data_IF_790079800775
#
_entry.id   IF_790079800775
#
_cell.length_a   1.000
_cell.length_b   1.000
_cell.length_c   1.000
_cell.angle_alpha   90.00
_cell.angle_beta   90.00
_cell.angle_gamma   90.00
#
_symmetry.space_group_name_H-M   'P 1'
#
loop_
_entity.id
_entity.type
_entity.pdbx_description
1 polymer ?
#
# COMPACT_ATOMS: atom_id res chain seq x y z
N UNK A 1 17.37 -0.21 17.27
CA UNK A 1 15.92 -0.33 18.93
C UNK A 1 16.04 0.23 19.75
N UNK A 2 17.05 1.36 20.25
CA UNK A 2 16.51 2.18 21.15
C UNK A 2 15.70 3.36 20.56
N UNK A 3 15.71 3.99 19.43
CA UNK A 3 15.13 4.52 18.87
C UNK A 3 13.30 4.17 18.87
N UNK A 4 13.35 2.98 18.27
CA UNK A 4 11.85 2.07 18.26
C UNK A 4 11.16 2.40 19.51
N UNK A 5 11.88 2.09 20.50
CA UNK A 5 11.49 1.65 22.23
C UNK A 5 10.98 3.42 22.40
N UNK A 6 11.71 4.47 22.21
CA UNK A 6 11.79 5.72 21.96
C UNK A 6 10.06 6.39 21.67
N UNK A 7 10.25 5.66 20.81
CA UNK A 7 8.26 6.23 19.90
C UNK A 7 7.55 5.25 20.67
N UNK A 8 7.58 3.49 21.05
CA UNK A 8 6.70 2.98 21.92
C UNK A 8 6.52 3.97 23.26
N UNK A 9 7.48 4.23 23.91
CA UNK A 9 7.08 4.74 25.32
C UNK A 9 6.66 6.32 25.09
N UNK A 10 6.82 6.87 24.05
CA UNK A 10 6.09 8.04 23.69
C UNK A 10 4.81 7.89 23.34
N UNK A 11 4.13 7.00 22.41
CA UNK A 11 3.00 6.59 22.11
C UNK A 11 2.29 6.24 24.00
N UNK A 12 3.04 5.53 24.57
CA UNK A 12 2.18 5.03 25.72
C UNK A 12 1.78 6.19 26.53
N UNK A 13 2.84 7.32 27.18
CA UNK A 13 2.71 7.90 27.35
C UNK A 13 1.95 9.34 26.95
N UNK A 14 1.18 9.38 25.40
CA UNK A 14 -0.02 9.48 24.96
C UNK A 14 -1.24 9.17 25.31
N UNK A 15 -1.15 8.11 25.99
CA UNK A 15 -2.63 7.15 25.83
C UNK A 15 -2.81 6.61 23.87
N UNK A 16 -1.38 6.30 23.42
CA UNK A 16 -2.40 5.71 22.23
C UNK A 16 -1.67 4.61 22.14
N UNK A 17 -2.60 3.50 21.05
CA UNK A 17 -2.07 2.33 20.91
C UNK A 17 -1.31 2.07 19.88
N UNK A 18 -0.67 1.32 19.67
CA UNK A 18 0.35 1.14 18.57
C UNK A 18 0.87 -0.48 18.54
N UNK A 19 1.29 -0.56 17.05
CA UNK A 19 0.89 -2.23 16.83
C UNK A 19 2.48 -2.39 15.78
N UNK A 20 3.35 -3.19 16.53
CA UNK A 20 4.44 -3.81 15.67
C UNK A 20 4.23 -4.38 14.46
N UNK A 21 4.16 -3.39 12.78
CA UNK A 21 3.28 -4.40 11.77
C UNK A 21 4.77 -5.57 11.36
N UNK A 22 6.05 -5.21 11.39
CA UNK A 22 6.90 -5.24 10.49
C UNK A 22 8.24 -5.42 11.26
N UNK A 23 9.09 -6.43 11.48
CA UNK A 23 10.29 -6.15 12.03
C UNK A 23 11.36 -7.07 11.29
N UNK A 24 12.81 -6.35 10.97
CA UNK A 24 13.83 -7.22 10.86
C UNK A 24 15.16 -7.24 11.34
N UNK A 25 14.95 -7.94 12.10
CA UNK A 25 15.92 -7.68 13.77
C UNK A 25 17.30 -8.65 13.41
N UNK A 26 18.24 -7.53 13.93
CA UNK A 26 19.68 -7.97 13.73
C UNK A 26 20.07 -8.95 15.25
N UNK A 27 21.09 -9.62 14.97
CA UNK A 27 21.49 -11.14 15.58
C UNK A 27 21.87 -10.66 16.93
N UNK A 28 22.21 -9.04 16.93
CA UNK A 28 22.73 -8.31 18.12
C UNK A 28 21.93 -7.26 18.61
N UNK A 29 20.32 -7.61 18.87
CA UNK A 29 19.17 -6.97 19.54
C UNK A 29 19.21 -5.90 18.85
N UNK A 30 19.16 -5.33 17.69
CA UNK A 30 19.06 -4.20 17.05
C UNK A 30 17.72 -4.77 15.72
N UNK A 31 17.62 -3.52 15.18
CA UNK A 31 16.81 -3.49 14.10
C UNK A 31 17.05 -3.33 12.48
N UNK A 32 17.35 -3.73 11.49
CA UNK A 32 17.45 -3.19 10.50
C UNK A 32 16.71 -1.89 9.61
N UNK A 33 15.51 -2.65 9.99
CA UNK A 33 13.89 -2.41 10.13
C UNK A 33 13.01 -2.56 10.62
N UNK A 34 12.26 -1.33 11.18
CA UNK A 34 10.76 -1.68 11.93
C UNK A 34 9.89 -1.07 11.72
N UNK A 35 8.68 -1.51 11.39
CA UNK A 35 6.93 -0.79 10.99
C UNK A 35 6.65 -1.12 12.22
N UNK A 36 6.09 0.68 12.53
CA UNK A 36 5.24 0.74 13.93
C UNK A 36 3.97 1.25 13.31
N UNK A 37 2.72 1.03 13.85
CA UNK A 37 1.09 1.79 13.33
C UNK A 37 1.13 2.07 15.05
N UNK A 38 0.90 3.49 14.60
CA UNK A 38 0.75 4.53 15.88
C UNK A 38 -1.08 5.09 16.13
N UNK A 39 -2.19 4.62 16.57
CA UNK A 39 -3.25 5.16 16.43
C UNK A 39 -3.84 5.76 17.76
N UNK A 40 -4.26 7.07 17.68
CA UNK A 40 -3.93 7.83 18.44
C UNK A 40 -4.35 9.17 17.89
N UNK A 41 -5.73 10.14 18.79
CA UNK A 41 -6.05 11.65 18.48
C UNK A 41 -4.84 11.97 18.19
N UNK A 42 -4.74 12.99 17.28
CA UNK A 42 -3.72 13.87 17.14
C UNK A 42 -2.18 13.09 17.15
N UNK A 43 -1.81 11.62 16.32
CA UNK A 43 -0.44 11.06 16.76
C UNK A 43 0.43 11.48 15.07
N UNK A 44 -0.51 11.52 14.26
CA UNK A 44 0.35 12.02 13.26
C UNK A 44 0.69 13.47 13.03
N UNK A 45 -0.03 14.72 13.50
CA UNK A 45 0.19 15.99 13.71
C UNK A 45 1.33 15.71 14.60
N UNK A 46 1.71 15.17 15.42
CA UNK A 46 2.53 15.27 16.50
C UNK A 46 3.82 14.62 16.03
N UNK A 47 3.61 13.59 15.27
CA UNK A 47 5.12 12.99 15.02
C UNK A 47 5.58 13.03 13.68
N UNK A 48 4.58 13.80 12.68
CA UNK A 48 5.02 14.39 11.31
C UNK A 48 6.23 14.67 10.88
N UNK A 49 6.75 15.62 12.10
CA UNK A 49 8.31 16.42 11.50
C UNK A 49 8.90 14.94 12.43
N UNK A 50 9.10 14.04 12.66
CA UNK A 50 10.24 13.56 12.88
C UNK A 50 10.63 12.68 12.00
N UNK A 51 10.12 12.79 10.98
CA UNK A 51 10.66 12.58 9.24
C UNK A 51 11.94 12.72 8.99
N UNK A 52 12.85 12.09 8.87
CA UNK A 52 14.05 12.55 8.64
C UNK A 52 15.23 11.58 8.72
N UNK A 53 16.15 11.93 8.46
CA UNK A 53 17.72 11.28 9.25
C UNK A 53 18.36 11.26 10.69
N UNK A 54 17.77 10.95 11.41
CA UNK A 54 18.16 10.70 13.12
C UNK A 54 19.90 10.61 13.29
N UNK A 55 20.31 11.18 14.09
CA UNK A 55 21.32 11.01 14.39
C UNK A 55 21.73 10.41 16.19
N UNK A 56 22.12 9.03 16.24
CA UNK A 56 22.73 8.50 17.29
C UNK A 56 23.79 8.31 17.84
N UNK A 57 23.99 9.32 19.13
CA UNK A 57 25.40 8.85 19.67
C UNK A 57 25.19 8.30 21.00
N UNK A 58 26.47 7.11 20.92
CA UNK A 58 25.99 6.46 22.37
C UNK A 58 27.22 5.52 22.37
N UNK A 59 27.91 5.36 23.22
CA UNK A 59 28.66 3.51 23.60
C UNK A 59 27.83 2.44 23.28
N UNK A 60 28.22 1.91 22.16
CA UNK A 60 27.50 0.53 22.20
C UNK A 60 28.28 -0.26 23.43
N UNK A 61 27.05 -1.08 23.30
CA UNK A 61 26.95 -2.67 24.17
C UNK A 61 28.14 -3.37 24.08
N UNK A 62 29.41 -3.70 22.68
CA UNK A 62 29.92 -4.04 22.42
C UNK A 62 31.33 -3.60 22.32
N UNK A 63 31.34 -2.37 22.59
CA UNK A 63 32.95 -1.25 22.60
C UNK A 63 33.09 -1.27 24.07
N UNK A 64 34.26 -2.18 24.66
CA UNK A 64 35.12 -1.82 25.78
C UNK A 64 35.73 -0.75 26.04
N UNK A 65 35.89 -0.33 25.28
CA UNK A 65 36.63 1.08 25.79
C UNK A 65 35.69 2.47 26.09
N UNK A 66 34.72 2.13 26.38
CA UNK A 66 33.37 3.44 26.14
C UNK A 66 34.10 4.67 25.92
N UNK A 67 33.78 4.32 24.49
CA UNK A 67 33.98 5.44 23.37
C UNK A 67 32.50 5.37 22.64
N UNK A 68 32.12 6.80 22.68
CA UNK A 68 30.79 7.70 21.98
C UNK A 68 31.13 7.29 20.52
N UNK A 69 30.18 6.38 20.08
CA UNK A 69 30.56 5.97 18.06
C UNK A 69 29.21 6.34 18.01
N UNK A 70 29.01 7.02 16.90
CA UNK A 70 27.60 8.03 16.09
C UNK A 70 26.99 7.07 15.02
N UNK A 71 25.93 6.73 15.15
CA UNK A 71 25.21 5.87 13.72
C UNK A 71 23.83 6.72 13.69
N UNK A 72 23.58 6.91 12.47
CA UNK A 72 22.21 7.38 11.79
C UNK A 72 21.22 6.22 11.47
N UNK A 73 20.22 6.71 11.75
CA UNK A 73 19.10 6.21 11.54
C UNK A 73 17.79 6.66 11.01
N UNK A 74 17.34 6.58 9.54
CA UNK A 74 15.93 7.02 9.03
C UNK A 74 14.54 6.59 9.91
N UNK A 75 14.10 8.16 9.72
CA UNK A 75 12.65 7.82 10.63
C UNK A 75 11.74 8.40 9.53
N UNK A 76 10.77 7.44 8.95
CA UNK A 76 9.61 7.67 8.09
C UNK A 76 8.48 7.79 8.98
N UNK A 77 7.56 9.53 8.86
CA UNK A 77 6.42 9.32 9.25
C UNK A 77 4.93 9.62 8.23
N UNK A 78 4.32 8.88 7.62
CA UNK A 78 3.27 8.29 7.00
C UNK A 78 1.63 8.47 7.37
N UNK A 79 0.72 9.26 7.16
CA UNK A 79 -0.72 8.54 7.72
C UNK A 79 -0.49 7.57 7.20
N UNK A 80 -1.79 6.82 8.21
CA UNK A 80 -2.47 5.49 7.67
C UNK A 80 -3.20 5.85 6.18
N UNK A 81 -2.89 4.84 4.88
CA UNK A 81 -3.63 4.89 3.94
C UNK A 81 -5.16 4.76 4.43
N UNK A 82 -6.39 5.52 3.26
CA UNK A 82 -7.48 5.65 3.57
C UNK A 82 -7.56 4.57 2.35
N UNK A 83 -8.75 3.58 3.12
CA UNK A 83 -9.23 2.36 2.50
C UNK A 83 -9.19 3.15 1.19
N UNK A 84 -9.13 2.46 0.24
CA UNK A 84 -9.37 2.63 -1.47
C UNK A 84 -10.60 2.33 -2.07
N UNK A 85 -11.93 2.79 -1.89
CA UNK A 85 -13.47 3.00 -2.16
C UNK A 85 -13.33 3.00 -3.90
N UNK A 86 -13.67 2.09 -4.23
CA UNK A 86 -13.91 2.01 -5.81
C UNK A 86 -15.51 2.26 -6.26
N UNK A 87 -15.86 3.75 -6.66
CA UNK A 87 -17.46 3.97 -7.08
C UNK A 87 -17.10 3.65 -8.50
N UNK A 88 -17.69 2.97 -9.13
CA UNK A 88 -17.92 2.54 -10.65
C UNK A 88 -19.50 2.93 -10.81
N UNK A 89 -20.11 3.96 -11.29
CA UNK A 89 -21.07 4.54 -11.90
C UNK A 89 -21.19 3.30 -13.40
N UNK A 90 -22.37 2.33 -13.30
CA UNK A 90 -22.27 1.39 -14.39
C UNK A 90 -22.91 1.98 -15.07
N UNK A 91 -23.43 2.90 -15.20
CA UNK A 91 -24.54 3.47 -16.70
C UNK A 91 -23.35 4.58 -16.87
N UNK A 92 -22.82 5.28 -16.77
CA UNK A 92 -22.03 6.38 -16.72
C UNK A 92 -20.67 6.10 -17.49
N UNK A 93 -20.17 4.98 -16.71
CA UNK A 93 -18.31 4.55 -16.76
C UNK A 93 -18.68 3.45 -17.68
N UNK A 94 -19.28 2.41 -17.98
CA UNK A 94 -19.19 1.56 -18.73
C UNK A 94 -20.24 1.19 -19.57
N UNK A 95 -19.29 1.10 -20.93
CA UNK A 95 -19.57 0.73 -22.36
C UNK A 95 -19.90 -0.99 -22.02
N UNK A 96 -21.45 -1.25 -22.59
CA UNK A 96 -21.55 -2.86 -22.85
C UNK A 96 -21.55 -3.04 -23.78
N UNK A 97 -20.87 -4.00 -24.16
CA UNK A 97 -20.80 -4.85 -25.67
C UNK A 97 -21.00 -6.30 -25.47
N UNK A 98 -21.95 -7.00 -26.37
CA UNK A 98 -22.65 -8.23 -26.29
C UNK A 98 -21.96 -8.91 -27.51
N UNK A 99 -21.57 -10.29 -27.24
CA UNK A 99 -21.08 -10.48 -28.54
C UNK A 99 -21.33 -11.98 -28.55
N UNK A 100 -20.78 -12.61 -29.61
CA UNK A 100 -21.17 -13.92 -30.23
C UNK A 100 -20.30 -14.47 -28.94
N UNK A 101 -20.30 -15.43 -28.44
CA UNK A 101 -19.16 -16.80 -27.62
C UNK A 101 -17.93 -17.26 -28.86
N UNK A 102 -17.21 -17.07 -28.43
CA UNK A 102 -16.20 -17.99 -29.56
C UNK A 102 -15.83 -19.42 -29.09
N UNK A 103 -16.03 -19.97 -30.04
CA UNK A 103 -15.79 -21.34 -29.26
C UNK A 103 -16.31 -22.80 -30.11
N UNK A 104 -15.64 -23.97 -30.16
CA UNK A 104 -16.23 -25.39 -30.71
C UNK A 104 -17.45 -25.78 -29.62
N UNK A 105 -18.84 -24.94 -30.43
CA UNK A 105 -19.58 -25.33 -29.64
C UNK A 105 -21.08 -25.69 -30.39
N UNK A 106 -22.02 -26.41 -30.11
CA UNK A 106 -23.00 -26.55 -31.80
C UNK A 106 -23.78 -25.32 -31.51
N UNK A 107 -25.25 -25.17 -32.34
CA UNK A 107 -26.45 -24.52 -32.58
C UNK A 107 -26.37 -23.00 -31.74
N UNK A 108 -26.64 -23.41 -30.39
CA UNK A 108 -27.16 -22.58 -29.38
C UNK A 108 -25.85 -21.94 -29.05
N UNK A 109 -24.84 -21.79 -29.38
CA UNK A 109 -23.21 -20.91 -29.10
C UNK A 109 -23.45 -20.21 -30.12
N UNK A 110 -23.68 -20.04 -31.59
CA UNK A 110 -24.01 -19.28 -32.86
C UNK A 110 -24.85 -18.58 -32.97
N UNK A 111 -26.10 -18.22 -31.98
CA UNK A 111 -27.35 -17.95 -32.01
C UNK A 111 -27.17 -16.75 -30.68
N UNK A 112 -27.10 -17.33 -29.78
CA UNK A 112 -26.91 -16.48 -28.17
C UNK A 112 -25.72 -15.53 -28.01
N UNK A 113 -26.02 -13.96 -27.64
CA UNK A 113 -24.92 -13.04 -27.57
C UNK A 113 -24.90 -13.43 -25.97
N UNK A 114 -23.60 -14.43 -25.67
CA UNK A 114 -23.22 -14.66 -24.09
C UNK A 114 -22.14 -14.32 -23.75
N UNK A 115 -21.56 -13.36 -24.79
CA UNK A 115 -20.03 -12.87 -24.51
C UNK A 115 -20.23 -11.51 -24.09
N UNK A 116 -20.11 -10.66 -22.99
CA UNK A 116 -19.95 -9.51 -22.78
C UNK A 116 -18.62 -9.06 -22.27
N UNK A 117 -18.18 -7.87 -23.34
CA UNK A 117 -17.26 -7.04 -23.22
C UNK A 117 -17.60 -6.07 -22.32
N UNK A 118 -16.98 -5.64 -21.56
CA UNK A 118 -17.31 -4.32 -20.52
C UNK A 118 -16.01 -3.04 -21.11
N UNK A 119 -16.19 -2.17 -21.16
CA UNK A 119 -15.40 -0.71 -21.44
C UNK A 119 -15.19 -0.06 -20.37
N UNK A 120 -14.35 0.63 -19.70
CA UNK A 120 -14.39 1.43 -18.40
C UNK A 120 -13.84 2.18 -19.31
N UNK A 121 -14.55 3.50 -19.28
CA UNK A 121 -14.85 5.12 -20.22
C UNK A 121 -13.26 5.50 -19.74
N UNK A 122 -13.28 6.49 -18.50
CA UNK A 122 -12.04 6.89 -17.96
C UNK A 122 -10.55 6.28 -17.74
N UNK A 123 -10.72 5.07 -17.85
CA UNK A 123 -9.48 4.33 -17.53
C UNK A 123 -9.06 3.69 -19.23
N UNK A 124 -9.74 3.14 -19.82
CA UNK A 124 -9.68 2.62 -20.83
C UNK A 124 -9.65 0.78 -20.74
N UNK A 125 -9.96 0.58 -19.78
CA UNK A 125 -9.71 -0.55 -19.04
C UNK A 125 -10.89 -1.95 -19.54
N UNK A 126 -10.55 -2.80 -20.18
CA UNK A 126 -11.55 -3.86 -21.09
C UNK A 126 -11.45 -5.06 -20.18
N UNK A 127 -12.45 -5.69 -19.75
CA UNK A 127 -13.15 -7.08 -19.76
C UNK A 127 -13.91 -7.75 -20.29
N UNK A 128 -13.52 -9.06 -21.06
CA UNK A 128 -14.50 -9.72 -21.54
C UNK A 128 -14.70 -11.12 -20.83
N UNK A 129 -15.66 -11.54 -21.16
CA UNK A 129 -16.27 -12.77 -19.97
C UNK A 129 -17.30 -13.09 -21.19
N UNK A 130 -17.15 -14.66 -21.26
CA UNK A 130 -17.84 -15.88 -22.09
C UNK A 130 -17.86 -17.09 -21.43
N UNK A 131 -17.59 -17.37 -20.46
CA UNK A 131 -17.12 -18.83 -19.89
C UNK A 131 -18.45 -19.29 -19.79
N UNK A 132 -19.64 -18.79 -19.08
CA UNK A 132 -21.16 -19.10 -18.39
C UNK A 132 -22.24 -18.92 -19.82
N UNK A 133 -22.83 -19.92 -19.61
CA UNK A 133 -24.02 -19.98 -20.33
C UNK A 133 -25.08 -18.84 -20.51
N UNK A 134 -24.36 -18.14 -19.83
CA UNK A 134 -26.10 -16.95 -19.14
C UNK A 134 -24.94 -15.67 -19.41
N UNK A 135 -25.66 -15.04 -20.39
CA UNK A 135 -25.27 -13.57 -20.52
C UNK A 135 -24.98 -12.78 -19.08
N UNK A 136 -26.38 -12.90 -18.55
CA UNK A 136 -26.37 -11.67 -16.99
C UNK A 136 -24.73 -12.38 -15.97
N UNK A 137 -24.71 -14.33 -15.79
CA UNK A 137 -23.79 -14.57 -15.15
C UNK A 137 -22.33 -13.90 -15.59
N UNK A 138 -22.08 -13.62 -17.06
CA UNK A 138 -21.11 -13.41 -17.31
C UNK A 138 -20.86 -11.67 -17.54
N UNK A 139 -21.99 -10.89 -17.35
CA UNK A 139 -22.10 -9.46 -16.50
C UNK A 139 -21.52 -9.58 -15.48
N UNK A 140 -22.30 -10.28 -14.40
CA UNK A 140 -21.32 -10.11 -13.08
C UNK A 140 -19.97 -10.24 -12.74
N UNK A 141 -19.85 -11.60 -13.37
CA UNK A 141 -18.41 -11.75 -13.60
C UNK A 141 -17.45 -10.71 -13.70
N UNK A 142 -17.95 -10.57 -15.25
CA UNK A 142 -16.94 -9.43 -15.68
C UNK A 142 -16.99 -7.85 -15.33
N UNK A 143 -17.74 -7.31 -14.11
CA UNK A 143 -17.87 -6.47 -13.16
C UNK A 143 -17.20 -6.72 -12.05
N UNK A 144 -17.10 -7.73 -11.95
CA UNK A 144 -15.76 -8.37 -10.17
C UNK A 144 -14.80 -8.30 -10.91
N UNK A 145 -14.62 -8.57 -12.22
CA UNK A 145 -13.07 -8.54 -12.61
C UNK A 145 -12.75 -7.04 -12.73
N UNK A 146 -13.65 -6.32 -13.68
CA UNK A 146 -13.48 -5.19 -13.50
C UNK A 146 -12.59 -4.01 -12.22
N UNK A 147 -14.24 -4.29 -11.27
CA UNK A 147 -13.94 -3.51 -10.15
C UNK A 147 -12.67 -4.45 -9.48
N UNK A 148 -11.31 -5.10 -9.35
CA UNK A 148 -11.00 -5.90 -8.99
C UNK A 148 -9.40 -5.43 -9.77
N UNK A 149 -9.69 -5.03 -10.97
CA UNK A 149 -8.49 -4.48 -11.87
C UNK A 149 -8.48 -3.03 -11.61
N UNK A 150 -9.35 -2.13 -11.33
CA UNK A 150 -9.67 -0.76 -10.73
C UNK A 150 -8.92 -0.59 -9.47
N UNK A 151 -9.41 -1.39 -8.80
CA UNK A 151 -8.56 -1.34 -7.18
C UNK A 151 -6.96 -1.71 -7.47
N UNK A 152 -6.48 -2.56 -7.90
CA UNK A 152 -4.99 -3.15 -7.90
C UNK A 152 -4.24 -1.58 -8.53
N UNK A 153 -5.41 -1.10 -9.70
CA UNK A 153 -4.59 0.34 -9.92
C UNK A 153 -4.29 1.57 -9.27
N UNK A 154 -5.54 1.60 -8.63
CA UNK A 154 -5.52 2.78 -7.41
C UNK A 154 -4.86 2.17 -6.50
N UNK A 155 -4.28 1.08 -5.57
CA UNK A 155 -3.52 0.69 -4.94
C UNK A 155 -2.07 1.25 -5.29
N UNK A 156 -1.63 0.63 -6.45
CA UNK A 156 -0.40 0.50 -6.89
C UNK A 156 -0.03 2.40 -7.12
N UNK A 157 -1.22 3.17 -7.36
CA UNK A 157 -0.90 4.51 -7.56
C UNK A 157 -0.63 4.93 -6.13
N UNK A 158 -1.35 4.81 -4.65
CA UNK A 158 -1.18 4.80 -4.22
C UNK A 158 0.27 4.57 -3.69
N UNK A 159 0.38 3.05 -3.62
CA UNK A 159 2.40 2.71 -3.31
C UNK A 159 3.20 3.32 -4.69
N UNK A 160 2.86 3.95 -4.93
CA UNK A 160 4.38 4.72 -5.91
C UNK A 160 4.42 6.42 -5.32
N UNK A 161 2.82 6.82 -4.91
CA UNK A 161 2.73 7.67 -4.39
C UNK A 161 3.01 7.90 -2.96
N UNK A 162 3.37 6.67 -2.15
CA UNK A 162 4.11 6.83 -0.68
C UNK A 162 5.21 6.59 -1.07
N UNK A 163 5.63 6.09 -2.45
CA UNK A 163 7.46 5.15 -2.87
C UNK A 163 7.93 6.77 -3.16
N UNK A 164 7.51 7.51 -3.64
CA UNK A 164 8.00 8.68 -4.05
C UNK A 164 8.27 9.61 -2.77
N UNK A 165 7.40 9.84 -1.85
CA UNK A 165 7.53 10.75 -0.51
C UNK A 165 8.64 9.66 0.57
N UNK A 166 8.75 8.60 0.19
CA UNK A 166 10.19 7.84 0.76
C UNK A 166 10.99 8.11 0.03
N UNK A 167 10.92 7.99 -1.09
CA UNK A 167 12.53 8.23 -1.31
C UNK A 167 13.02 9.62 -1.44
N UNK A 168 11.70 10.97 -1.11
CA UNK A 168 12.57 11.81 -1.11
C UNK A 168 13.12 12.24 0.46
N UNK A 169 12.43 11.52 1.46
CA UNK A 169 12.58 11.58 3.14
C UNK A 169 14.21 10.77 3.12
N UNK A 170 14.52 9.50 2.67
CA UNK A 170 15.60 8.96 2.76
C UNK A 170 16.66 10.26 2.41
N UNK A 171 16.86 10.20 1.12
CA UNK A 171 17.49 10.64 0.32
C UNK A 171 18.95 10.24 0.56
N UNK A 172 20.20 10.50 0.57
CA UNK A 172 21.48 10.04 1.17
C UNK A 172 21.49 9.56 2.14
N UNK A 173 21.13 9.42 3.33
CA UNK A 173 21.09 9.10 4.57
C UNK A 173 22.49 9.78 5.14
N UNK A 174 22.70 11.09 4.24
CA UNK A 174 24.00 11.80 4.94
C UNK A 174 23.56 12.94 5.89
N UNK A 175 24.23 12.29 7.19
CA UNK A 175 23.68 13.70 8.17
C UNK A 175 25.01 15.21 7.70
N UNK A 176 24.02 15.99 7.18
CA UNK A 176 24.44 17.04 5.95
C UNK A 176 25.08 18.09 7.89
N UNK A 177 24.84 18.00 8.73
CA UNK A 177 25.61 18.79 9.97
C UNK A 177 27.13 18.73 9.29
N UNK A 178 27.45 19.60 9.33
CA UNK A 178 28.85 20.03 9.70
C UNK A 178 29.34 21.02 11.01
#
# INVERSE_FOLDING_TARGET
>A
GELLRMYMRYAEKQGWKYELLNSNETGIGGYKEAVIEIHGRGAYSALKFESGVHRVQRVPVTEASGRLQTSTATVIVMPEAEDVEIEVNEEKDIEKQYTLSQGAGGQNVQKNMTAVRLIHKPTGIVVACQDQRSQLQNYEKAIRVLKARLYDIEMQKQEEAAGGTRKSIVGSGDCSEK
#
